data_IF_056156321000
#
_entry.id   IF_056156321000
#
_cell.length_a   1.000
_cell.length_b   1.000
_cell.length_c   1.000
_cell.angle_alpha   90.00
_cell.angle_beta   90.00
_cell.angle_gamma   90.00
#
_symmetry.space_group_name_H-M   'P 1'
#
loop_
_entity.id
_entity.type
_entity.pdbx_description
1 polymer ?
#
# COMPACT_ATOMS: atom_id res chain seq x y z
N UNK A 1 -3.27 -0.67 24.22
CA UNK A 1 -3.02 -0.03 23.05
C UNK A 1 -2.11 -0.77 22.36
N UNK A 2 -2.65 -1.75 20.73
CA UNK A 2 -2.36 -2.09 20.15
C UNK A 2 -1.56 -1.03 18.86
N UNK A 3 -0.27 -1.78 18.42
CA UNK A 3 0.09 -0.23 17.55
C UNK A 3 -0.51 -0.31 16.15
N UNK A 4 -0.69 1.15 15.30
CA UNK A 4 -1.61 1.25 14.59
C UNK A 4 -1.22 0.80 13.33
N UNK A 5 -2.12 0.41 12.48
CA UNK A 5 -1.84 -0.42 10.88
C UNK A 5 -1.70 1.35 9.89
N UNK A 6 -0.60 1.45 9.24
CA UNK A 6 -0.40 2.12 8.30
C UNK A 6 -1.58 1.69 7.19
N UNK A 7 -1.78 2.61 6.07
CA UNK A 7 -2.23 2.47 4.80
C UNK A 7 -2.11 3.49 3.75
N UNK A 8 -1.59 3.30 2.58
CA UNK A 8 -1.86 4.44 1.49
C UNK A 8 -2.29 3.70 0.29
N UNK A 9 -3.08 4.60 -0.09
CA UNK A 9 -3.89 4.66 -1.68
C UNK A 9 -3.57 6.20 -2.05
N UNK A 10 -3.19 6.49 -3.52
CA UNK A 10 -2.49 7.49 -4.06
C UNK A 10 -4.03 7.77 -4.85
N UNK A 11 -4.97 7.01 -5.28
CA UNK A 11 -5.65 7.26 -6.73
C UNK A 11 -6.99 6.79 -5.87
N UNK A 12 -8.10 7.61 -6.83
CA UNK A 12 -9.89 7.33 -5.68
C UNK A 12 -10.26 5.76 -6.48
N UNK A 13 -9.64 4.89 -7.41
CA UNK A 13 -9.50 3.23 -7.50
C UNK A 13 -9.52 2.55 -6.58
N UNK A 14 -7.97 3.49 -5.90
CA UNK A 14 -7.47 2.26 -4.87
C UNK A 14 -7.77 2.95 -3.22
N UNK A 15 -8.66 4.44 -3.34
CA UNK A 15 -9.12 4.69 -2.10
C UNK A 15 -10.71 4.12 -1.92
N UNK A 16 -11.08 4.13 -3.16
CA UNK A 16 -12.28 2.56 -3.00
C UNK A 16 -11.83 0.81 -2.62
N UNK A 17 -11.30 0.58 -2.94
CA UNK A 17 -10.44 -0.93 -2.78
C UNK A 17 -9.68 -0.91 -1.31
N UNK A 18 -9.08 0.53 -1.22
CA UNK A 18 -8.58 0.28 0.50
C UNK A 18 -9.60 0.59 1.07
N UNK A 19 -10.78 0.87 0.94
CA UNK A 19 -11.62 1.26 2.06
C UNK A 19 -12.37 0.27 2.07
N UNK A 20 -12.88 -0.79 1.27
CA UNK A 20 -13.73 -1.79 1.21
C UNK A 20 -12.57 -3.01 1.93
N UNK A 21 -11.18 -3.13 1.43
CA UNK A 21 -10.35 -4.03 2.57
C UNK A 21 -10.52 -3.42 4.00
N UNK A 22 -10.50 -1.82 4.31
CA UNK A 22 -10.72 -1.56 6.02
C UNK A 22 -11.59 -1.87 6.71
N UNK A 23 -13.49 -1.97 6.08
CA UNK A 23 -14.35 -2.30 6.23
C UNK A 23 -14.48 -3.79 6.43
N UNK A 24 -14.05 -4.30 5.82
CA UNK A 24 -14.09 -5.99 5.88
C UNK A 24 -12.71 -6.48 7.41
N UNK A 25 -11.54 -5.76 7.47
CA UNK A 25 -10.77 -5.60 8.43
C UNK A 25 -11.47 -5.65 10.04
N UNK A 26 -12.13 -3.87 9.53
CA UNK A 26 -12.68 -3.75 10.98
C UNK A 26 -14.42 -4.39 11.54
N UNK A 27 -14.72 -5.09 10.48
CA UNK A 27 -15.60 -5.82 10.90
C UNK A 27 -14.86 -7.45 11.54
N UNK A 28 -14.25 -7.94 10.98
CA UNK A 28 -13.55 -9.05 11.67
C UNK A 28 -12.86 -9.08 12.58
N UNK A 29 -12.26 -7.81 12.77
CA UNK A 29 -11.23 -7.65 14.16
C UNK A 29 -11.86 -6.27 15.27
N UNK A 30 -11.01 -5.75 15.90
CA UNK A 30 -11.27 -4.78 17.15
C UNK A 30 -10.82 -3.79 16.22
N UNK A 31 -11.45 -3.07 15.64
CA UNK A 31 -11.34 -1.66 14.55
C UNK A 31 -10.14 -1.48 15.19
N UNK A 32 -9.21 -1.53 14.33
CA UNK A 32 -7.54 -0.86 14.68
C UNK A 32 -7.14 0.55 14.03
N UNK A 33 -6.36 0.68 14.70
CA UNK A 33 -6.36 2.44 14.74
C UNK A 33 -5.62 2.46 13.32
N UNK A 34 -6.60 3.10 12.30
CA UNK A 34 -5.80 3.39 10.66
C UNK A 34 -5.37 4.82 11.29
N UNK A 35 -3.88 4.74 9.93
CA UNK A 35 -2.72 5.50 9.63
C UNK A 35 -2.54 5.71 8.67
N UNK A 36 -2.27 7.30 7.77
CA UNK A 36 -1.56 7.32 6.46
C UNK A 36 -2.43 8.03 5.45
N UNK A 37 -2.77 7.93 4.13
CA UNK A 37 -2.98 8.50 3.11
C UNK A 37 -3.87 7.85 2.26
N UNK A 38 -5.31 8.27 2.47
CA UNK A 38 -6.57 7.74 1.23
C UNK A 38 -7.82 9.13 1.32
N UNK A 39 -8.28 9.04 0.58
CA UNK A 39 -9.37 9.92 0.03
C UNK A 39 -10.56 9.38 1.12
N UNK A 40 -11.52 9.98 0.35
CA UNK A 40 -13.04 10.48 1.27
C UNK A 40 -13.63 8.83 1.63
N UNK A 41 -13.06 7.85 0.73
CA UNK A 41 -13.91 6.41 1.31
C UNK A 41 -13.29 5.90 2.32
N UNK A 42 -11.71 5.97 2.52
CA UNK A 42 -10.56 5.61 3.25
C UNK A 42 -11.08 6.60 4.73
N UNK A 43 -11.13 7.52 4.99
CA UNK A 43 -11.74 8.74 6.06
C UNK A 43 -12.66 7.95 6.83
N UNK A 44 -13.74 7.88 5.87
CA UNK A 44 -15.49 7.56 6.30
C UNK A 44 -15.04 5.84 7.45
N UNK A 45 -14.48 5.15 6.92
CA UNK A 45 -13.65 4.09 7.34
C UNK A 45 -13.02 3.80 8.70
N UNK A 46 -12.71 5.52 8.97
CA UNK A 46 -11.73 5.72 10.19
C UNK A 46 -10.30 5.88 10.32
N UNK A 47 -9.84 6.24 8.86
CA UNK A 47 -8.34 6.35 8.67
C UNK A 47 -8.12 7.93 9.08
N UNK A 48 -7.30 7.85 10.08
CA UNK A 48 -6.93 9.13 10.77
C UNK A 48 -6.02 9.46 9.67
N UNK A 49 -6.05 10.70 8.88
CA UNK A 49 -4.89 11.76 8.49
C UNK A 49 -4.54 12.40 9.47
N UNK A 50 -3.14 11.22 10.27
CA UNK A 50 -2.50 12.00 10.82
C UNK A 50 -1.08 12.08 10.80
N UNK A 51 -1.29 13.10 9.21
CA UNK A 51 0.13 13.80 9.01
C UNK A 51 -0.37 15.00 8.31
N UNK A 52 -0.60 16.11 9.18
CA UNK A 52 -1.20 17.52 9.60
C UNK A 52 -1.03 17.96 7.66
N UNK A 53 -0.69 17.98 6.95
CA UNK A 53 -0.80 18.60 5.85
C UNK A 53 -1.22 17.83 4.12
N UNK A 54 -1.88 16.81 4.34
CA UNK A 54 -2.70 15.96 3.13
C UNK A 54 -3.38 17.23 2.22
N UNK A 55 -3.50 19.11 2.21
CA UNK A 55 -3.82 19.95 1.17
C UNK A 55 -2.33 20.06 -0.04
N UNK A 56 -1.46 19.12 0.63
CA UNK A 56 -0.28 18.84 -0.28
C UNK A 56 -1.04 17.40 -1.06
N UNK A 57 -1.30 16.31 -0.95
CA UNK A 57 -1.69 15.60 -2.01
C UNK A 57 -2.99 15.82 -2.99
N UNK A 58 -3.49 16.83 -2.87
CA UNK A 58 -4.91 16.90 -3.87
C UNK A 58 -4.05 17.30 -4.99
N UNK A 59 -3.26 16.28 -5.62
CA UNK A 59 -3.14 16.58 -7.17
C UNK A 59 -2.88 14.69 -7.28
N UNK A 60 -3.22 13.83 -7.17
CA UNK A 60 -3.51 12.73 -8.19
C UNK A 60 -4.70 12.57 -9.28
N UNK A 61 -5.57 13.60 -9.31
CA UNK A 61 -6.04 13.49 -10.94
C UNK A 61 -5.01 13.67 -12.31
N UNK A 62 -5.41 12.42 -13.00
CA UNK A 62 -4.96 11.90 -14.19
C UNK A 62 -3.98 13.82 -14.93
N UNK A 63 -3.14 13.39 -15.27
CA UNK A 63 -2.48 13.97 -16.37
C UNK A 63 -0.92 14.21 -16.70
N UNK A 64 0.23 14.15 -16.21
CA UNK A 64 1.31 14.46 -16.31
C UNK A 64 2.27 13.53 -15.29
N UNK A 65 2.16 12.42 -15.55
CA UNK A 65 3.26 11.67 -14.52
C UNK A 65 4.35 11.16 -14.58
N UNK A 66 4.92 12.46 -15.89
CA UNK A 66 6.67 12.47 -15.85
C UNK A 66 6.95 14.03 -15.12
N UNK A 67 5.59 15.17 -14.60
CA UNK A 67 6.58 16.25 -14.72
C UNK A 67 6.36 15.95 -12.98
N UNK A 68 5.70 14.82 -12.60
CA UNK A 68 5.48 15.07 -11.28
C UNK A 68 6.52 13.91 -10.00
N UNK A 69 7.06 13.54 -11.06
CA UNK A 69 8.60 12.53 -10.41
C UNK A 69 9.34 12.97 -9.28
N UNK A 70 9.50 14.27 -9.28
CA UNK A 70 10.61 14.96 -7.96
C UNK A 70 9.22 14.92 -6.54
N UNK A 71 8.32 15.05 -7.22
CA UNK A 71 6.99 15.43 -5.60
C UNK A 71 7.00 14.10 -5.42
N UNK A 72 6.96 13.08 -5.74
CA UNK A 72 6.54 11.72 -5.66
C UNK A 72 7.54 10.95 -5.03
N UNK A 73 8.63 11.39 -5.32
CA UNK A 73 9.98 11.33 -4.63
C UNK A 73 9.93 11.61 -3.10
N UNK A 74 9.75 13.29 -3.09
CA UNK A 74 9.32 13.62 -1.51
C UNK A 74 8.56 13.00 -1.01
N UNK A 75 7.37 13.04 -1.75
CA UNK A 75 6.56 11.78 -1.10
C UNK A 75 6.96 11.11 -0.24
N UNK A 76 7.81 10.33 -0.91
CA UNK A 76 8.09 8.77 -0.55
C UNK A 76 8.82 8.94 0.66
N UNK A 77 9.45 9.83 0.79
CA UNK A 77 10.48 10.62 1.72
C UNK A 77 9.85 10.70 2.80
N UNK A 78 8.84 11.78 3.05
CA UNK A 78 7.87 12.06 4.24
C UNK A 78 6.88 10.97 4.89
N UNK A 79 6.50 9.88 3.97
CA UNK A 79 5.74 9.18 4.11
C UNK A 79 6.59 7.77 5.08
N UNK A 80 7.67 7.78 4.36
CA UNK A 80 8.81 6.67 5.49
C UNK A 80 9.31 7.54 6.48
N UNK A 81 9.09 8.81 6.88
CA UNK A 81 9.58 9.24 7.94
C UNK A 81 8.51 9.25 9.29
N UNK A 82 6.97 9.41 8.47
CA UNK A 82 5.70 9.03 9.07
C UNK A 82 5.62 7.71 9.84
N UNK A 83 6.08 6.86 8.81
CA UNK A 83 5.95 5.54 9.14
C UNK A 83 7.13 5.01 10.26
N UNK A 84 8.29 5.67 10.17
CA UNK A 84 9.64 5.36 11.21
C UNK A 84 8.83 6.31 12.24
N UNK A 85 8.38 6.74 12.42
CA UNK A 85 7.64 7.93 13.78
C UNK A 85 6.57 7.09 14.72
N UNK A 86 5.96 6.73 13.46
CA UNK A 86 4.45 6.07 14.08
C UNK A 86 4.60 4.34 14.64
N UNK A 87 5.93 4.19 13.82
CA UNK A 87 6.04 2.21 13.99
C UNK A 87 4.73 1.58 13.99
N UNK A 88 4.21 1.24 12.99
CA UNK A 88 2.69 0.87 12.36
C UNK A 88 3.29 -0.80 12.31
N UNK A 89 2.30 -1.32 13.22
CA UNK A 89 2.63 -3.12 12.95
C UNK A 89 2.16 -3.83 11.62
N UNK A 90 2.05 -3.24 10.95
CA UNK A 90 1.71 -3.26 9.59
C UNK A 90 1.77 -1.92 8.55
N UNK A 91 2.01 -2.43 7.25
CA UNK A 91 2.04 -1.33 6.71
C UNK A 91 1.34 -1.90 4.70
N UNK A 92 0.30 -0.92 4.58
CA UNK A 92 -0.69 -1.70 3.55
C UNK A 92 -0.57 -0.46 2.08
N UNK A 93 0.00 -1.14 1.52
CA UNK A 93 0.28 -0.59 -0.20
C UNK A 93 -0.89 -0.97 -0.75
N UNK A 94 -1.83 0.18 -1.71
CA UNK A 94 -2.89 -0.35 -2.35
C UNK A 94 -2.58 0.33 -3.59
N UNK A 95 -2.90 -0.54 -4.93
CA UNK A 95 -2.79 -0.49 -6.11
C UNK A 95 -1.55 0.54 -6.83
N UNK A 96 -0.88 1.60 -6.43
CA UNK A 96 0.47 2.19 -7.77
C UNK A 96 1.52 1.71 -7.24
N UNK A 97 2.19 0.84 -8.21
CA UNK A 97 3.11 -0.12 -7.80
C UNK A 97 4.19 0.20 -7.88
N UNK A 98 4.53 1.37 -9.08
CA UNK A 98 5.96 1.96 -9.14
C UNK A 98 6.51 2.94 -8.01
N UNK A 99 5.19 3.41 -7.58
CA UNK A 99 5.54 4.08 -6.27
C UNK A 99 5.63 3.17 -5.01
N UNK A 100 5.00 2.13 -4.86
CA UNK A 100 4.82 1.39 -3.37
C UNK A 100 6.24 0.51 -3.68
N UNK A 101 6.84 -0.04 -4.70
CA UNK A 101 8.00 -0.39 -4.66
C UNK A 101 9.51 0.37 -4.25
N UNK A 102 8.75 1.81 -4.57
CA UNK A 102 9.80 2.84 -4.21
C UNK A 102 9.83 3.23 -2.71
N UNK A 103 8.69 3.65 -2.41
CA UNK A 103 8.43 3.59 -0.99
C UNK A 103 8.61 2.16 0.11
N UNK A 104 8.36 0.66 -0.64
CA UNK A 104 8.65 0.14 0.69
C UNK A 104 10.45 -0.43 0.14
N UNK A 105 11.39 -0.51 -0.81
CA UNK A 105 12.67 -0.33 -0.59
C UNK A 105 13.23 1.02 0.42
N UNK A 106 12.54 1.84 0.35
CA UNK A 106 13.30 2.92 1.07
C UNK A 106 13.08 2.55 2.47
N UNK A 107 11.93 2.45 2.88
CA UNK A 107 11.11 2.49 4.43
C UNK A 107 12.38 0.46 4.92
N UNK A 108 12.29 -0.16 3.81
CA UNK A 108 12.82 -1.18 4.53
C UNK A 108 14.59 -0.75 4.52
N UNK A 109 15.34 0.18 3.92
CA UNK A 109 16.29 0.48 4.28
C UNK A 109 16.23 1.66 5.88
N UNK A 110 15.45 2.34 6.06
CA UNK A 110 15.58 3.06 7.03
C UNK A 110 15.05 1.87 7.96
N UNK A 111 14.04 1.19 8.32
CA UNK A 111 13.75 0.08 9.09
C UNK A 111 15.43 -0.90 9.57
N UNK A 112 15.70 -1.48 8.92
CA UNK A 112 16.86 -1.90 8.98
C UNK A 112 17.75 -0.79 9.93
N UNK A 113 18.76 0.56 9.36
CA UNK A 113 19.00 0.71 10.29
C UNK A 113 18.66 1.64 11.36
N UNK A 114 17.03 1.54 11.80
CA UNK A 114 17.20 1.41 13.09
C UNK A 114 16.34 0.46 13.96
N UNK A 115 17.16 -0.83 13.11
CA UNK A 115 16.89 -2.02 14.09
C UNK A 115 15.38 -2.03 14.58
N UNK A 116 14.45 -1.74 13.46
CA UNK A 116 12.97 -2.23 13.65
C UNK A 116 12.66 -2.41 12.36
N UNK A 117 11.32 -3.55 12.17
CA UNK A 117 10.80 -4.01 11.22
C UNK A 117 9.27 -4.09 11.26
N UNK A 118 8.02 -3.78 10.23
CA UNK A 118 7.06 -3.73 10.16
C UNK A 118 7.20 -4.68 9.03
N UNK A 119 5.76 -5.76 8.58
CA UNK A 119 5.25 -6.33 7.17
C UNK A 119 4.92 -5.37 6.45
N UNK A 120 5.48 -5.50 5.37
CA UNK A 120 5.35 -4.48 4.13
C UNK A 120 4.31 -5.50 2.67
N UNK A 121 2.77 -4.90 3.07
CA UNK A 121 1.81 -5.99 2.31
C UNK A 121 1.25 -4.70 1.15
N UNK A 122 1.26 -5.45 -0.10
CA UNK A 122 0.51 -4.93 -1.30
C UNK A 122 -0.61 -5.08 -1.48
N UNK A 123 -1.80 -4.37 -1.89
CA UNK A 123 -2.85 -4.55 -2.45
C UNK A 123 -3.21 -4.37 -4.03
N UNK A 124 -3.94 -5.41 -4.78
CA UNK A 124 -3.91 -5.61 -5.93
C UNK A 124 -2.21 -5.91 -6.88
N UNK A 125 -2.64 -6.95 -7.07
CA UNK A 125 -1.32 -7.73 -7.97
C UNK A 125 -0.78 -6.81 -9.15
N UNK A 126 0.38 -6.73 -9.43
CA UNK A 126 1.55 -6.43 -10.74
C UNK A 126 0.53 -6.67 -11.93
N UNK A 127 -0.34 -6.28 -13.02
CA UNK A 127 -0.65 -6.78 -14.26
C UNK A 127 0.75 -7.26 -14.96
N UNK A 128 0.95 -8.45 -14.49
CA UNK A 128 2.20 -9.24 -14.68
C UNK A 128 2.89 -9.10 -16.22
N UNK A 129 1.37 -9.56 -17.44
CA UNK A 129 1.97 -9.59 -18.87
C UNK A 129 2.17 -8.35 -19.42
N UNK A 130 1.45 -6.93 -18.22
CA UNK A 130 2.31 -5.60 -18.90
C UNK A 130 3.26 -5.35 -18.61
N UNK A 131 4.22 -5.81 -17.65
CA UNK A 131 5.87 -5.10 -16.47
C UNK A 131 7.04 -6.40 -16.85
N UNK A 132 6.59 -7.61 -17.24
CA UNK A 132 8.10 -8.28 -17.30
C UNK A 132 8.47 -9.15 -16.15
N UNK A 133 8.69 -10.06 -16.66
CA UNK A 133 9.18 -11.05 -15.15
C UNK A 133 10.43 -10.59 -14.13
N UNK A 134 11.53 -9.97 -14.68
CA UNK A 134 12.17 -9.19 -13.77
C UNK A 134 11.59 -8.33 -13.09
N UNK A 135 10.17 -7.55 -12.96
CA UNK A 135 9.70 -6.50 -12.41
C UNK A 135 9.13 -7.09 -11.37
N UNK A 136 8.60 -8.70 -11.63
CA UNK A 136 8.07 -8.66 -10.76
C UNK A 136 8.46 -9.99 -9.59
N UNK A 137 9.71 -10.11 -9.77
CA UNK A 137 10.79 -10.59 -9.14
C UNK A 137 11.46 -9.35 -8.34
N UNK A 138 11.51 -8.75 -8.69
CA UNK A 138 11.91 -7.38 -8.03
C UNK A 138 10.89 -6.84 -7.00
N UNK A 139 9.93 -7.28 -7.36
CA UNK A 139 8.51 -6.90 -6.75
C UNK A 139 7.99 -7.82 -5.76
N UNK A 140 8.63 -9.22 -5.48
CA UNK A 140 8.34 -9.92 -4.52
C UNK A 140 9.57 -10.02 -3.64
N UNK A 141 11.05 -9.76 -3.97
CA UNK A 141 11.90 -9.38 -3.22
C UNK A 141 11.62 -7.82 -2.11
N UNK A 142 10.66 -7.25 -2.33
CA UNK A 142 10.43 -5.87 -1.81
C UNK A 142 9.39 -5.91 -0.96
N UNK A 143 8.48 -7.09 -1.26
CA UNK A 143 7.21 -7.37 0.11
C UNK A 143 7.19 -7.83 0.30
N UNK A 144 6.89 -8.22 1.97
CA UNK A 144 6.39 -9.27 2.42
C UNK A 144 5.15 -10.21 2.51
N UNK A 145 3.79 -9.52 1.45
CA UNK A 145 3.11 -10.28 1.40
C UNK A 145 2.21 -9.45 0.03
N UNK A 146 1.41 -10.11 -0.06
CA UNK A 146 0.86 -9.79 -1.45
C UNK A 146 -0.98 -10.46 -1.58
N UNK A 147 -1.97 -9.28 -1.58
CA UNK A 147 -3.33 -9.26 -1.75
C UNK A 147 -3.75 -9.80 -3.24
N UNK A 148 -4.24 -10.52 -3.77
CA UNK A 148 -4.38 -10.54 -4.64
C UNK A 148 -5.93 -10.21 -5.37
N UNK A 149 -6.37 -9.66 -6.40
CA UNK A 149 -8.09 -9.47 -6.70
C UNK A 149 -8.24 -11.07 -7.42
N UNK A 150 -7.75 -11.62 -8.29
CA UNK A 150 -7.83 -12.70 -9.55
C UNK A 150 -7.21 -13.94 -8.94
N UNK A 151 -8.03 -15.04 -9.20
CA UNK A 151 -7.61 -16.62 -8.41
C UNK A 151 -6.46 -16.80 -9.26
N UNK A 152 -5.88 -17.08 -10.57
CA UNK A 152 -4.40 -16.41 -10.83
C UNK A 152 -3.58 -16.07 -10.43
N UNK A 153 -3.45 -14.71 -9.99
CA UNK A 153 -2.66 -14.17 -9.45
C UNK A 153 -1.42 -14.71 -8.40
N UNK A 154 -1.84 -15.25 -7.29
CA UNK A 154 -1.63 -15.95 -6.35
C UNK A 154 -0.11 -17.18 -7.04
N UNK A 155 -0.89 -18.02 -8.35
CA UNK A 155 0.10 -19.44 -8.85
C UNK A 155 1.14 -18.87 -9.43
N UNK A 156 1.37 -17.11 -9.93
CA UNK A 156 2.27 -16.11 -10.11
C UNK A 156 3.01 -15.92 -9.69
N UNK A 157 2.69 -15.18 -8.20
CA UNK A 157 4.09 -14.45 -7.50
C UNK A 157 4.16 -15.47 -6.24
N UNK A 158 3.34 -16.68 -5.79
CA UNK A 158 3.95 -17.58 -5.20
C UNK A 158 5.42 -18.33 -5.39
N UNK A 159 5.70 -19.24 -6.46
CA UNK A 159 6.84 -19.15 -7.05
C UNK A 159 8.00 -18.46 -6.95
N UNK A 160 7.93 -17.22 -6.59
CA UNK A 160 8.90 -15.96 -6.54
C UNK A 160 8.92 -15.75 -5.28
N UNK A 161 8.38 -16.60 -4.26
CA UNK A 161 8.63 -16.19 -3.22
C UNK A 161 8.24 -15.34 -2.05
N UNK A 162 7.20 -14.91 -2.94
CA UNK A 162 6.35 -13.82 -2.02
C UNK A 162 4.41 -14.76 -1.64
N UNK A 163 4.70 -13.94 -0.36
CA UNK A 163 3.15 -15.01 0.04
C UNK A 163 2.07 -13.67 -0.54
N UNK A 164 1.31 -14.94 -1.13
CA UNK A 164 0.33 -14.31 -2.19
C UNK A 164 -0.85 -14.62 -1.68
N UNK A 165 -2.17 -14.09 -1.45
CA UNK A 165 -3.18 -14.30 -1.37
C UNK A 165 -4.68 -13.69 -1.98
N UNK A 166 -5.57 -14.68 -2.93
CA UNK A 166 -6.42 -13.85 -3.41
C UNK A 166 -7.40 -13.98 -2.25
N UNK A 167 -8.13 -12.44 -2.71
CA UNK A 167 -9.21 -11.65 -1.52
C UNK A 167 -10.24 -11.76 -2.06
N UNK A 168 -10.39 -12.03 -3.91
CA UNK A 168 -11.54 -11.43 -4.48
C UNK A 168 -11.71 -10.08 -4.86
N UNK A 169 -11.76 -9.60 -6.10
CA UNK A 169 -12.33 -8.18 -6.84
C UNK A 169 -13.50 -8.19 -6.47
N UNK A 170 -14.06 -7.02 -5.77
CA UNK A 170 -15.38 -6.17 -5.03
C UNK A 170 -16.09 -6.06 -6.05
N UNK A 171 -15.97 -5.85 -7.41
CA UNK A 171 -16.83 -5.76 -8.36
C UNK A 171 -16.97 -6.87 -9.10
N UNK A 172 -16.06 -7.74 -9.07
CA UNK A 172 -16.03 -9.22 -10.08
C UNK A 172 -16.71 -10.39 -9.14
N UNK A 173 -16.52 -10.66 -8.18
CA UNK A 173 -17.47 -11.52 -7.17
C UNK A 173 -18.45 -11.28 -6.12
N UNK A 174 -19.02 -9.85 -6.43
CA UNK A 174 -20.22 -9.36 -5.29
C UNK A 174 -20.81 -9.89 -5.00
#
# INVERSE_FOLDING_TARGET
MTAPIFIIAGEASGDQLAAHLMRAVNAAYDRPEWIGVGGRLMQNEGLTASLQDINALSVMGFGSAVIAYPRLSRLADDLVDAVMKARPRLVLTVDNKGFAIRFAARLKRRMKAAGWSAPIVHCVAPTVWAWGGWRAKKFAAIMDGLLCLFPFEPEYFTPLGLDAHFIGHPEAFG
#
